data_IF_322627427223
#
_entry.id   IF_322627427223
#
_cell.length_a   1.000
_cell.length_b   1.000
_cell.length_c   1.000
_cell.angle_alpha   90.00
_cell.angle_beta   90.00
_cell.angle_gamma   90.00
#
_symmetry.space_group_name_H-M   'P 1'
#
loop_
_entity.id
_entity.type
_entity.pdbx_description
1 polymer ?
#
# COMPACT_ATOMS: atom_id res chain seq x y z
N UNK A 1 -14.02 -6.24 1.37
CA UNK A 1 -13.04 -6.19 2.09
C UNK A 1 -12.73 -4.81 2.61
N UNK A 2 -12.54 -3.62 1.75
CA UNK A 2 -12.03 -2.39 2.03
C UNK A 2 -13.16 -1.57 2.96
N UNK A 3 -14.25 -1.67 2.73
CA UNK A 3 -15.25 -1.33 2.98
C UNK A 3 -15.55 -1.93 4.90
N UNK A 4 -15.16 -3.01 4.74
CA UNK A 4 -15.57 -3.43 6.20
C UNK A 4 -14.32 -3.29 6.95
N UNK A 5 -12.86 -2.93 6.42
CA UNK A 5 -12.24 -2.30 7.27
C UNK A 5 -12.60 -1.26 7.91
N UNK A 6 -12.88 0.31 6.69
CA UNK A 6 -13.42 1.34 7.23
C UNK A 6 -14.78 1.14 8.00
N UNK A 7 -15.63 0.18 8.25
CA UNK A 7 -16.59 -0.29 8.86
C UNK A 7 -16.00 -0.48 10.52
N UNK A 8 -14.92 -1.37 10.68
CA UNK A 8 -14.12 -1.14 11.86
C UNK A 8 -13.38 -0.13 11.98
N UNK A 9 -13.08 0.76 11.12
CA UNK A 9 -12.22 1.97 11.86
C UNK A 9 -13.61 2.82 12.28
N UNK A 10 -14.35 3.19 11.91
CA UNK A 10 -15.77 3.43 12.68
C UNK A 10 -16.55 3.25 13.34
N UNK A 11 -15.98 2.05 13.73
CA UNK A 11 -16.53 1.61 15.03
C UNK A 11 -15.86 1.57 16.11
N UNK A 12 -14.79 2.10 15.89
CA UNK A 12 -13.44 1.92 16.86
C UNK A 12 -12.33 0.82 17.25
N UNK A 13 -12.82 -0.38 16.10
CA UNK A 13 -12.39 -1.97 16.93
C UNK A 13 -11.06 -1.56 15.57
N UNK A 14 -10.83 -1.34 14.41
CA UNK A 14 -9.59 -1.02 14.44
C UNK A 14 -9.03 0.27 14.65
N UNK A 15 -7.31 0.31 14.75
CA UNK A 15 -7.00 1.29 15.34
C UNK A 15 -6.50 2.38 14.36
N UNK A 16 -5.54 1.44 13.36
CA UNK A 16 -4.62 1.52 12.46
C UNK A 16 -4.72 0.75 11.36
N UNK A 17 -4.78 1.17 9.79
CA UNK A 17 -4.50 0.41 8.80
C UNK A 17 -3.43 0.04 8.24
N UNK A 18 -2.70 -0.27 8.58
CA UNK A 18 -1.13 -0.48 7.28
C UNK A 18 -1.35 -1.31 6.28
N UNK A 19 -1.23 -0.92 4.91
CA UNK A 19 -1.15 -1.57 3.84
C UNK A 19 -0.11 -1.51 3.26
N UNK A 20 0.53 -3.25 2.25
CA UNK A 20 1.70 -2.80 1.45
C UNK A 20 1.17 -2.75 -0.10
N UNK A 21 -0.24 -2.45 -0.23
CA UNK A 21 -0.80 -2.18 -1.57
C UNK A 21 -0.76 -0.43 -2.01
N UNK A 22 -0.79 -0.28 -3.04
CA UNK A 22 0.25 1.15 -3.27
C UNK A 22 -1.04 1.46 -4.32
N UNK A 23 -2.33 0.89 -4.39
CA UNK A 23 -3.61 1.18 -5.20
C UNK A 23 -4.45 2.43 -4.66
N UNK A 24 -4.38 2.49 -3.44
CA UNK A 24 -5.34 3.88 -2.83
C UNK A 24 -7.02 3.36 -2.60
N UNK A 25 -6.94 1.78 -2.91
CA UNK A 25 -8.48 1.27 -2.67
C UNK A 25 -9.07 1.63 -1.12
N UNK A 26 -8.27 1.80 0.26
CA UNK A 26 -8.37 1.69 1.39
C UNK A 26 -9.11 2.92 1.92
N UNK A 27 -8.54 4.26 1.19
CA UNK A 27 -8.95 5.84 1.31
C UNK A 27 -10.07 5.76 0.84
N UNK A 28 -10.35 5.27 -0.94
CA UNK A 28 -11.35 4.87 -1.28
C UNK A 28 -12.42 4.52 -0.97
N UNK A 29 -12.05 3.52 -0.20
CA UNK A 29 -13.67 2.81 0.81
C UNK A 29 -13.92 3.94 2.32
N UNK A 30 -13.20 4.76 2.44
CA UNK A 30 -13.67 5.62 3.36
C UNK A 30 -12.77 5.22 4.56
N UNK A 31 -11.60 4.42 4.58
CA UNK A 31 -10.68 4.08 6.05
C UNK A 31 -9.63 5.78 5.86
N UNK A 32 -9.62 6.00 6.68
CA UNK A 32 -9.12 7.91 7.22
C UNK A 32 -7.81 7.12 8.15
N UNK A 33 -7.38 6.52 8.70
CA UNK A 33 -6.19 6.09 9.69
C UNK A 33 -5.59 5.21 8.69
N UNK A 34 -4.98 5.50 7.91
CA UNK A 34 -4.23 4.30 6.62
C UNK A 34 -2.76 4.99 6.72
N UNK A 35 -1.61 3.84 6.55
CA UNK A 35 -0.50 3.91 6.08
C UNK A 35 0.03 3.29 5.26
N UNK A 36 0.10 4.13 4.40
CA UNK A 36 0.57 3.85 3.04
C UNK A 36 1.78 2.85 2.96
N UNK A 37 2.46 1.74 3.63
CA UNK A 37 4.26 1.07 3.85
C UNK A 37 4.77 1.77 2.06
N UNK A 38 4.34 0.76 1.70
CA UNK A 38 4.72 0.82 0.21
C UNK A 38 4.58 2.25 -0.69
N UNK A 39 4.15 3.29 -0.25
CA UNK A 39 3.50 4.55 -0.42
C UNK A 39 2.39 4.51 -1.99
N UNK A 40 1.66 5.75 -2.34
CA UNK A 40 0.49 5.13 -3.46
C UNK A 40 1.19 5.65 -4.59
N UNK A 41 0.54 4.72 -5.80
CA UNK A 41 0.51 5.04 -7.38
C UNK A 41 -0.17 6.21 -7.75
N UNK A 42 -1.00 7.09 -7.19
CA UNK A 42 -1.79 8.11 -7.48
C UNK A 42 -0.86 9.52 -7.09
N UNK A 43 0.19 9.21 -6.58
CA UNK A 43 1.08 10.34 -5.97
C UNK A 43 2.66 10.24 -6.69
N UNK A 44 3.14 10.92 -7.05
CA UNK A 44 4.21 11.27 -7.70
C UNK A 44 5.66 12.50 -6.43
N UNK A 45 6.50 11.92 -5.99
CA UNK A 45 7.18 12.57 -5.39
C UNK A 45 8.76 12.98 -6.24
N UNK A 46 9.18 14.16 -6.07
CA UNK A 46 10.54 14.58 -6.76
C UNK A 46 11.33 14.39 -5.63
N UNK A 47 12.81 13.18 -6.61
CA UNK A 47 13.48 13.03 -4.93
C UNK A 47 14.49 14.02 -5.00
N UNK A 48 14.54 15.03 -5.01
CA UNK A 48 15.32 16.22 -4.74
C UNK A 48 14.85 17.03 -3.64
N UNK A 49 13.65 17.66 -3.86
CA UNK A 49 13.57 18.25 -3.01
C UNK A 49 11.92 18.00 -2.17
N UNK A 50 11.65 16.40 -2.25
CA UNK A 50 10.55 15.59 -1.63
C UNK A 50 9.09 16.76 -1.93
N UNK A 51 9.08 17.47 -3.03
CA UNK A 51 7.78 17.76 -3.16
C UNK A 51 6.84 16.87 -3.71
N UNK A 52 5.52 16.90 -3.62
CA UNK A 52 4.27 15.73 -3.68
C UNK A 52 3.56 16.45 -4.93
N UNK A 53 2.79 15.66 -6.18
CA UNK A 53 1.90 16.05 -6.88
C UNK A 53 1.33 14.77 -6.96
N UNK A 54 -0.21 14.96 -7.84
CA UNK A 54 -0.53 13.94 -8.34
C UNK A 54 -0.40 13.48 -9.34
N UNK A 55 -0.34 11.89 -9.69
CA UNK A 55 0.10 11.09 -10.61
C UNK A 55 -0.33 11.55 -12.23
N UNK A 56 -1.95 11.86 -11.70
CA UNK A 56 -2.37 12.74 -12.70
C UNK A 56 -2.50 13.87 -13.31
N UNK A 57 -2.08 14.53 -12.95
CA UNK A 57 -1.69 16.32 -12.78
C UNK A 57 0.05 16.07 -13.37
N UNK A 58 0.94 14.97 -12.90
CA UNK A 58 2.15 14.26 -13.72
C UNK A 58 1.68 14.13 -15.53
N UNK A 59 0.31 13.03 -15.53
CA UNK A 59 0.24 12.77 -16.64
C UNK A 59 -0.41 13.68 -17.82
N UNK A 60 -1.13 14.84 -17.16
CA UNK A 60 -1.50 15.85 -18.21
C UNK A 60 -0.33 16.62 -18.57
N UNK A 61 0.58 16.64 -17.83
CA UNK A 61 1.85 17.33 -18.44
C UNK A 61 2.75 17.06 -19.42
N UNK A 62 2.88 15.26 -18.74
CA UNK A 62 3.67 14.69 -20.19
C UNK A 62 2.63 14.51 -21.41
N UNK A 63 1.58 14.16 -21.20
CA UNK A 63 0.78 14.17 -22.57
C UNK A 63 0.83 15.42 -23.21
N UNK A 64 0.79 16.65 -22.49
CA UNK A 64 0.93 17.81 -22.97
C UNK A 64 2.88 18.04 -23.91
N UNK A 65 3.55 17.85 -23.29
CA UNK A 65 5.32 17.89 -23.59
C UNK A 65 5.10 16.85 -24.64
N UNK A 66 4.29 15.54 -24.47
CA UNK A 66 4.48 14.50 -26.16
C UNK A 66 3.23 14.19 -26.85
N UNK A 67 2.53 15.45 -27.35
CA UNK A 67 1.18 15.42 -28.19
C UNK A 67 1.09 13.89 -29.11
N UNK A 68 2.26 13.91 -30.34
CA UNK A 68 2.22 12.53 -30.78
C UNK A 68 2.50 11.12 -30.27
N UNK A 69 2.48 11.43 -29.10
CA UNK A 69 2.79 9.86 -28.27
C UNK A 69 2.05 9.11 -28.13
N UNK A 70 0.71 8.53 -28.83
CA UNK A 70 0.10 7.74 -28.78
C UNK A 70 0.30 5.98 -29.26
N UNK A 71 0.13 5.56 -28.64
CA UNK A 71 0.50 3.70 -28.49
C UNK A 71 -1.07 2.94 -28.03
N UNK A 72 -1.22 1.95 -28.57
CA UNK A 72 -2.18 0.98 -28.07
C UNK A 72 -1.75 -0.31 -26.88
N UNK A 73 -1.85 -0.21 -25.70
CA UNK A 73 -2.03 -0.60 -24.47
C UNK A 73 -2.59 -1.97 -24.72
N UNK A 74 -1.72 -3.13 -25.03
CA UNK A 74 -2.09 -4.68 -25.19
C UNK A 74 -2.11 -5.17 -23.92
N UNK A 75 -1.74 -5.11 -22.85
CA UNK A 75 -1.72 -5.40 -21.65
C UNK A 75 -1.15 -4.91 -20.67
N UNK A 76 -1.44 -4.83 -19.16
CA UNK A 76 -0.75 -3.51 -18.28
C UNK A 76 -0.55 -4.76 -17.17
N UNK A 77 0.84 -4.97 -16.77
CA UNK A 77 1.38 -5.45 -15.62
C UNK A 77 0.08 -4.72 -14.21
N UNK A 78 0.74 -5.90 -12.79
CA UNK A 78 0.26 -5.32 -11.85
C UNK A 78 0.94 -3.77 -11.49
N UNK A 79 2.13 -3.16 -11.18
CA UNK A 79 2.27 -2.12 -11.15
C UNK A 79 1.76 -0.87 -12.40
N UNK A 80 1.44 -1.13 -13.04
CA UNK A 80 0.79 -0.28 -13.91
C UNK A 80 1.72 -0.31 -15.66
N UNK A 81 3.07 -1.20 -15.65
CA UNK A 81 3.75 -1.17 -16.63
C UNK A 81 3.13 -1.88 -17.61
N UNK A 82 3.53 -1.13 -18.69
CA UNK A 82 3.07 -2.03 -20.08
C UNK A 82 4.65 -1.85 -20.97
N UNK A 83 4.78 -3.37 -21.37
CA UNK A 83 5.58 -3.28 -22.75
C UNK A 83 5.09 -3.14 -23.96
N UNK A 84 5.93 -1.27 -24.13
CA UNK A 84 5.59 -1.21 -25.92
C UNK A 84 6.21 -1.68 -26.67
N UNK A 85 6.33 -2.82 -27.64
CA UNK A 85 6.89 -2.98 -28.62
C UNK A 85 7.54 -2.16 -29.58
N UNK A 86 8.39 -1.86 -30.47
CA UNK A 86 8.80 -0.68 -31.12
C UNK A 86 8.70 0.59 -31.01
N UNK A 87 8.43 1.21 -29.43
CA UNK A 87 8.78 2.26 -29.16
C UNK A 87 10.39 3.23 -29.57
N UNK A 88 10.73 4.29 -30.06
CA UNK A 88 11.79 4.56 -29.88
C UNK A 88 11.63 5.62 -28.48
N UNK A 89 11.56 5.33 -27.38
CA UNK A 89 12.23 6.06 -26.26
C UNK A 89 12.71 7.33 -26.30
N UNK A 90 13.86 7.39 -27.21
CA UNK A 90 14.76 8.62 -27.30
C UNK A 90 13.92 9.85 -27.44
N UNK A 91 12.77 9.61 -28.41
CA UNK A 91 11.30 11.19 -28.55
C UNK A 91 10.53 11.63 -27.26
N UNK A 92 10.97 10.66 -26.28
CA UNK A 92 9.79 10.63 -25.43
C UNK A 92 10.63 11.79 -24.18
N UNK A 93 9.35 12.80 -24.28
CA UNK A 93 9.94 13.97 -23.38
C UNK A 93 9.65 13.68 -21.66
N UNK A 94 10.87 13.79 -21.01
CA UNK A 94 10.70 13.68 -19.41
C UNK A 94 9.99 15.23 -18.42
N UNK A 95 9.44 15.32 -17.89
CA UNK A 95 8.61 15.80 -17.06
C UNK A 95 9.43 16.27 -16.00
N UNK A 96 9.72 17.47 -15.35
CA UNK A 96 11.13 17.60 -14.37
C UNK A 96 9.65 18.54 -13.42
N UNK A 97 10.57 18.37 -11.88
CA UNK A 97 9.53 18.85 -11.02
C UNK A 97 9.23 20.54 -10.72
N UNK A 98 7.97 21.21 -11.28
CA UNK A 98 7.57 22.31 -10.90
C UNK A 98 8.51 23.28 -9.86
N UNK A 99 8.87 22.67 -8.98
CA UNK A 99 9.63 23.85 -7.61
C UNK A 99 11.20 23.58 -7.83
N UNK A 100 12.01 22.65 -8.45
CA UNK A 100 13.25 22.38 -8.30
C UNK A 100 13.90 22.11 -9.79
N UNK A 101 13.27 21.57 -10.84
CA UNK A 101 13.57 21.47 -11.71
C UNK A 101 14.21 19.25 -11.65
N UNK A 102 13.90 19.27 -10.18
CA UNK A 102 14.23 17.85 -9.80
C UNK A 102 13.70 16.49 -10.84
N UNK A 103 14.45 15.47 -11.06
CA UNK A 103 13.10 13.89 -11.47
C UNK A 103 12.29 13.97 -10.23
N UNK A 104 11.25 13.35 -10.90
CA UNK A 104 9.94 13.15 -10.46
C UNK A 104 9.92 11.56 -10.25
N UNK A 105 9.70 10.93 -9.42
CA UNK A 105 9.30 9.52 -9.61
C UNK A 105 7.67 9.15 -8.84
N UNK A 106 7.49 8.09 -9.22
CA UNK A 106 5.93 7.32 -8.49
C UNK A 106 6.27 7.16 -6.91
N UNK A 107 5.43 7.90 -6.36
CA UNK A 107 5.70 7.56 -4.57
C UNK A 107 5.33 6.43 -4.38
N UNK A 108 6.34 5.60 -4.87
CA UNK A 108 6.33 3.87 -4.32
C UNK A 108 7.55 2.97 -4.23
N UNK A 109 7.92 3.02 -3.01
CA UNK A 109 8.83 1.65 -3.01
C UNK A 109 8.96 0.73 -3.79
N UNK A 110 10.26 0.44 -4.91
CA UNK A 110 10.54 -0.33 -5.56
C UNK A 110 11.29 -1.18 -4.90
N UNK A 111 11.15 -2.47 -5.45
CA UNK A 111 11.74 -3.92 -5.27
C UNK A 111 13.83 -3.48 -4.85
N UNK A 112 14.37 -3.67 -4.06
CA UNK A 112 15.66 -2.95 -3.83
C UNK A 112 15.63 -2.16 -2.79
N UNK A 113 14.60 -1.00 -3.06
CA UNK A 113 14.51 0.62 -1.94
C UNK A 113 13.81 -0.12 -0.62
N UNK A 114 14.33 0.73 0.34
CA UNK A 114 14.39 0.39 1.52
C UNK A 114 12.71 1.81 1.69
N UNK A 115 11.81 1.23 2.79
CA UNK A 115 10.95 2.12 3.25
C UNK A 115 10.77 2.80 3.56
N UNK A 116 10.79 4.25 3.53
CA UNK A 116 10.95 5.44 4.27
C UNK A 116 11.04 5.34 5.79
N UNK A 117 12.07 5.27 6.28
CA UNK A 117 12.34 4.99 7.70
C UNK A 117 11.43 6.17 8.87
N UNK A 118 11.15 7.13 8.33
CA UNK A 118 9.94 7.75 9.16
C UNK A 118 8.38 7.39 9.15
N UNK A 119 8.30 6.51 8.14
CA UNK A 119 7.21 5.92 7.87
C UNK A 119 6.92 4.68 8.68
N UNK A 120 8.30 3.85 8.63
CA UNK A 120 8.21 2.34 9.41
C UNK A 120 7.89 2.90 10.95
N UNK A 121 8.69 4.31 11.49
CA UNK A 121 8.91 4.40 12.35
C UNK A 121 7.14 4.91 12.79
N UNK A 122 6.49 5.67 11.87
CA UNK A 122 5.46 5.83 12.30
C UNK A 122 4.66 4.53 12.63
N UNK A 123 4.63 3.79 11.46
CA UNK A 123 3.47 2.83 11.38
C UNK A 123 3.88 1.63 13.13
N UNK A 124 5.53 1.46 13.50
CA UNK A 124 6.05 0.88 14.34
C UNK A 124 5.09 1.93 15.84
N UNK A 125 5.13 2.80 15.83
CA UNK A 125 4.30 3.80 17.36
C UNK A 125 3.30 3.34 16.64
N UNK A 126 2.18 3.32 16.00
CA UNK A 126 0.85 2.80 15.64
C UNK A 126 0.31 1.40 16.65
N UNK A 127 1.76 0.67 16.12
CA UNK A 127 1.62 -0.99 16.58
C UNK A 127 1.46 -1.14 18.03
N UNK A 128 2.55 0.13 18.60
CA UNK A 128 2.30 0.14 20.23
C UNK A 128 1.73 0.70 21.09
N UNK A 129 0.54 1.43 20.33
CA UNK A 129 -1.05 1.57 20.96
C UNK A 129 -1.96 0.81 20.42
N UNK A 130 -1.78 -0.02 19.47
CA UNK A 130 -3.11 -1.46 19.83
C UNK A 130 -2.77 -2.29 20.72
N UNK A 131 -3.61 -3.46 20.82
CA UNK A 131 -4.08 -5.13 21.71
C UNK A 131 -3.61 -6.02 20.72
N UNK A 132 -4.05 -5.89 19.72
CA UNK A 132 -3.65 -6.72 18.61
C UNK A 132 -3.07 -6.65 17.19
N UNK A 133 -2.39 -7.57 15.93
CA UNK A 133 -2.30 -7.31 15.04
C UNK A 133 -2.94 -8.56 13.91
N UNK A 134 -3.89 -7.81 13.66
CA UNK A 134 -4.68 -8.38 12.42
C UNK A 134 -3.74 -8.51 11.22
N UNK A 135 -3.19 -9.60 10.54
CA UNK A 135 -2.72 -9.79 8.80
C UNK A 135 -3.50 -10.40 8.19
N UNK A 136 -4.13 -9.53 7.00
CA UNK A 136 -5.35 -9.83 5.93
C UNK A 136 -4.48 -9.98 4.53
N UNK A 137 -4.75 -11.02 3.99
CA UNK A 137 -4.90 -11.10 2.78
C UNK A 137 -2.88 -10.69 2.53
N UNK A 138 -2.27 -11.18 3.10
CA UNK A 138 -0.66 -11.09 2.77
C UNK A 138 -0.06 -12.18 3.22
N UNK A 139 0.86 -12.66 2.25
CA UNK A 139 2.01 -13.94 2.79
C UNK A 139 3.69 -13.68 3.62
N UNK A 140 3.46 -12.33 3.49
CA UNK A 140 4.14 -11.36 4.24
C UNK A 140 5.58 -11.88 4.30
N UNK A 141 6.08 -13.07 3.01
CA UNK A 141 7.20 -13.01 2.96
C UNK A 141 8.18 -11.85 2.39
N UNK A 142 7.80 -11.17 2.24
CA UNK A 142 8.59 -9.58 1.99
C UNK A 142 8.92 -9.36 3.40
N UNK A 143 10.06 -8.32 3.90
CA UNK A 143 10.16 -8.61 5.45
C UNK A 143 9.80 -7.08 5.44
N UNK A 144 9.47 -6.32 4.47
CA UNK A 144 8.73 -4.87 4.92
C UNK A 144 7.90 -5.60 5.71
N UNK A 145 7.15 -6.16 5.38
CA UNK A 145 5.51 -6.04 6.19
C UNK A 145 5.90 -7.52 7.62
N UNK A 146 6.39 -8.12 7.02
CA UNK A 146 6.72 -9.15 8.15
C UNK A 146 7.46 -8.34 9.33
N UNK A 147 8.64 -7.35 9.39
CA UNK A 147 8.63 -7.14 10.58
C UNK A 147 7.78 -6.21 11.61
N UNK A 148 6.56 -6.06 11.11
CA UNK A 148 5.80 -5.53 12.31
C UNK A 148 4.72 -6.83 12.78
N UNK A 149 4.68 -8.42 12.02
CA UNK A 149 4.71 -9.62 12.84
C UNK A 149 5.54 -9.68 13.93
N UNK A 150 6.76 -9.58 13.42
CA UNK A 150 8.41 -9.61 14.52
C UNK A 150 7.88 -8.67 15.86
N UNK A 151 7.46 -7.47 15.33
CA UNK A 151 7.18 -6.30 16.33
C UNK A 151 6.31 -6.68 17.40
N UNK A 152 5.25 -7.15 16.76
CA UNK A 152 4.28 -7.16 17.76
C UNK A 152 4.37 -8.75 18.49
N UNK A 153 4.89 -10.04 17.80
CA UNK A 153 5.44 -10.90 18.89
C UNK A 153 6.18 -10.21 20.21
N UNK A 154 7.03 -9.21 19.57
CA UNK A 154 8.29 -9.16 20.39
C UNK A 154 7.69 -8.28 21.61
N UNK A 155 6.63 -7.63 21.53
CA UNK A 155 5.54 -6.64 22.33
C UNK A 155 4.33 -7.57 22.81
N UNK A 156 4.63 -8.67 22.58
CA UNK A 156 3.71 -9.38 23.23
C UNK A 156 1.95 -9.80 22.53
N UNK A 157 1.92 -8.98 21.34
CA UNK A 157 0.71 -8.56 20.93
C UNK A 157 0.49 -10.13 20.13
N UNK A 158 -1.31 -10.49 20.49
CA UNK A 158 -1.51 -11.58 19.88
C UNK A 158 -1.69 -10.91 18.60
N UNK A 159 -1.34 -11.91 17.52
CA UNK A 159 -1.61 -11.97 15.67
C UNK A 159 -2.20 -13.11 15.47
N UNK A 160 -3.50 -12.21 15.00
CA UNK A 160 -4.44 -12.96 13.93
C UNK A 160 -3.91 -13.14 12.63
N UNK A 161 -4.25 -14.13 11.75
CA UNK A 161 -3.90 -14.37 10.16
C UNK A 161 -5.22 -14.73 9.75
N UNK A 162 -5.76 -13.89 8.45
CA UNK A 162 -6.99 -14.27 7.72
C UNK A 162 -6.07 -14.14 6.34
N UNK A 163 -5.75 -15.62 5.61
CA UNK A 163 -4.96 -15.87 4.72
C UNK A 163 -5.69 -17.01 3.89
N UNK A 164 -5.49 -17.07 2.72
CA UNK A 164 -5.45 -18.53 2.31
C UNK A 164 -3.64 -18.92 1.84
N UNK A 165 -3.17 -20.41 1.93
CA UNK A 165 -1.96 -20.47 2.14
C UNK A 165 -1.33 -20.14 3.20
N UNK A 166 0.10 -20.62 3.30
CA UNK A 166 1.52 -20.26 3.89
C UNK A 166 1.41 -18.56 4.04
N UNK A 167 2.17 -18.38 5.64
CA UNK A 167 2.51 -17.06 5.50
C UNK A 167 3.92 -17.12 6.68
N UNK A 168 4.74 -16.75 5.75
CA UNK A 168 5.69 -15.83 7.15
C UNK A 168 5.99 -16.06 8.49
N UNK A 169 4.45 -15.72 8.70
CA UNK A 169 4.00 -15.37 10.01
C UNK A 169 3.48 -16.35 10.88
N UNK A 170 3.34 -17.57 10.08
CA UNK A 170 1.89 -18.77 10.94
C UNK A 170 2.91 -19.58 12.01
N UNK A 171 4.07 -19.40 12.53
CA UNK A 171 4.88 -19.54 13.61
C UNK A 171 4.75 -18.57 14.82
N UNK A 172 4.12 -17.39 14.02
CA UNK A 172 4.20 -16.21 15.18
C UNK A 172 2.55 -16.15 15.45
N UNK A 173 1.58 -16.74 14.93
CA UNK A 173 0.37 -16.13 15.21
C UNK A 173 -0.15 -17.05 16.23
N UNK A 174 -1.30 -16.30 16.91
CA UNK A 174 -1.66 -17.11 17.77
C UNK A 174 -3.07 -17.98 17.50
N UNK A 175 -3.53 -17.35 15.93
CA UNK A 175 -4.66 -17.50 15.53
C UNK A 175 -4.42 -18.03 13.60
N UNK A 176 -5.26 -18.55 13.02
CA UNK A 176 -5.01 -18.53 11.20
C UNK A 176 -6.25 -18.75 11.31
N UNK A 177 -6.93 -18.11 10.62
CA UNK A 177 -7.98 -18.73 9.34
C UNK A 177 -7.55 -18.88 7.88
N UNK A 178 -7.59 -20.33 7.25
CA UNK A 178 -7.50 -20.58 5.94
C UNK A 178 -8.30 -20.29 5.27
N UNK A 179 -9.37 -19.11 4.61
CA UNK A 179 -10.30 -18.82 4.14
C UNK A 179 -10.64 -17.54 3.32
N UNK A 180 -11.35 -17.36 2.34
CA UNK A 180 -11.56 -16.30 1.89
C UNK A 180 -11.76 -14.77 2.76
N UNK A 181 -10.54 -14.00 2.70
CA UNK A 181 -10.82 -12.68 3.54
C UNK A 181 -11.94 -11.90 3.87
N UNK A 182 -12.72 -12.01 2.77
CA UNK A 182 -14.27 -11.05 2.57
C UNK A 182 -14.67 -11.65 3.31
N UNK A 183 -15.16 -13.39 3.54
CA UNK A 183 -16.05 -13.80 4.45
C UNK A 183 -15.39 -13.69 5.74
N UNK A 184 -14.19 -14.06 6.01
CA UNK A 184 -13.06 -14.08 7.90
C UNK A 184 -13.91 -12.56 8.27
N UNK A 185 -14.07 -11.57 7.14
CA UNK A 185 -13.83 -10.18 7.75
C UNK A 185 -15.02 -9.51 8.58
N UNK A 186 -15.84 -10.32 7.30
CA UNK A 186 -17.76 -10.35 7.05
C UNK A 186 -18.10 -11.06 8.73
N UNK A 187 -17.34 -11.88 8.60
CA UNK A 187 -17.94 -12.56 10.29
C UNK A 187 -17.57 -12.08 11.35
N UNK A 188 -16.00 -11.41 11.60
CA UNK A 188 -15.25 -10.46 12.64
C UNK A 188 -16.01 -9.20 12.80
N UNK A 189 -16.58 -8.18 11.98
CA UNK A 189 -17.05 -7.42 11.66
C UNK A 189 -18.77 -7.53 12.34
N UNK A 190 -19.18 -8.49 12.21
CA UNK A 190 -20.42 -9.24 12.52
C UNK A 190 -20.37 -9.49 14.13
N UNK A 191 -19.57 -10.21 14.81
CA UNK A 191 -19.17 -10.64 15.83
C UNK A 191 -18.85 -9.55 17.01
N UNK A 192 -18.34 -8.61 16.39
CA UNK A 192 -17.49 -6.92 17.38
C UNK A 192 -18.78 -6.35 17.34
N UNK A 193 -19.87 -6.09 16.11
CA UNK A 193 -21.28 -5.56 16.36
C UNK A 193 -22.23 -5.57 16.59
N UNK A 194 -22.18 -6.75 17.81
CA UNK A 194 -23.01 -7.48 18.41
C UNK A 194 -23.01 -7.25 19.49
N UNK A 195 -24.40 -6.48 20.07
CA UNK A 195 -24.27 -5.53 21.52
C UNK A 195 -24.02 -6.59 22.78
#
# INVERSE_FOLDING_TARGET
>A
MHQLLAQLEDSGSLHHLLTQNVDGRHQRAGSNRVVDLHGRLDEVVCLDCGARTSRAEMQDRLETQNPDWAYEVKQIAPDGDVDLERVDYARFQLVACDRCGGVLKPDVVFFGENVPKPRVEFALARLREADALLVVGSSLMVYSGFRFARAAQAAGLPIVIFNRGQTRADDLAQFKLEQDVGTSLTALTQALTRP
#
